data_IF_189424695291
#
_entry.id   IF_189424695291
#
_cell.length_a   1.000
_cell.length_b   1.000
_cell.length_c   1.000
_cell.angle_alpha   90.00
_cell.angle_beta   90.00
_cell.angle_gamma   90.00
#
_symmetry.space_group_name_H-M   'P 1'
#
loop_
_entity.id
_entity.type
_entity.pdbx_description
1 polymer ?
#
# COMPACT_ATOMS: atom_id res chain seq x y z
N UNK A 1 25.09 -3.98 25.82
CA UNK A 1 26.21 -2.83 24.70
C UNK A 1 25.27 -1.79 25.75
N UNK A 2 26.52 -0.48 26.03
CA UNK A 2 26.13 0.69 26.32
C UNK A 2 26.23 1.15 24.85
N UNK A 3 25.15 2.01 24.61
CA UNK A 3 24.48 3.10 23.77
C UNK A 3 25.71 4.36 24.12
N UNK A 4 26.84 4.38 22.48
CA UNK A 4 27.14 5.30 22.37
C UNK A 4 26.90 6.68 22.52
N UNK A 5 26.49 7.26 23.83
CA UNK A 5 26.25 8.73 23.42
C UNK A 5 26.93 9.65 22.45
N UNK A 6 26.38 10.45 21.58
CA UNK A 6 26.83 10.88 20.91
C UNK A 6 26.67 12.06 21.17
N UNK A 7 27.83 13.05 21.06
CA UNK A 7 27.88 14.73 21.61
C UNK A 7 27.33 15.72 20.66
N UNK A 8 26.65 15.23 19.57
CA UNK A 8 25.63 15.93 19.01
C UNK A 8 24.28 15.93 19.65
N UNK A 9 23.67 14.66 19.87
CA UNK A 9 22.38 14.18 20.89
C UNK A 9 22.34 15.14 22.26
N UNK A 10 23.32 15.02 22.84
CA UNK A 10 23.63 16.04 24.07
C UNK A 10 23.60 17.59 23.70
N UNK A 11 23.99 18.26 22.35
CA UNK A 11 23.65 19.22 21.85
C UNK A 11 22.28 19.81 21.55
N UNK A 12 21.33 18.63 21.59
CA UNK A 12 19.95 18.89 20.58
C UNK A 12 19.25 19.14 21.72
N UNK A 13 19.41 17.85 22.97
CA UNK A 13 19.02 17.63 23.56
C UNK A 13 19.14 19.47 24.96
N UNK A 14 19.94 19.98 24.97
CA UNK A 14 20.75 21.40 25.85
C UNK A 14 19.73 22.07 25.00
N UNK A 15 19.74 22.61 24.08
CA UNK A 15 19.09 23.12 22.99
C UNK A 15 18.24 23.28 22.72
N UNK A 16 17.13 22.24 23.10
CA UNK A 16 15.37 21.79 23.15
C UNK A 16 15.27 22.21 24.57
N UNK A 17 16.12 22.05 25.53
CA UNK A 17 16.18 22.12 27.15
C UNK A 17 16.12 23.39 27.48
N UNK A 18 16.88 24.15 26.78
CA UNK A 18 16.42 25.86 26.57
C UNK A 18 15.94 26.58 25.66
N UNK A 19 15.63 26.36 25.24
CA UNK A 19 14.12 26.94 24.16
C UNK A 19 12.99 26.66 25.00
N UNK A 20 12.80 25.08 25.74
CA UNK A 20 11.38 25.25 26.62
C UNK A 20 12.20 26.38 27.88
N UNK A 21 12.85 26.83 28.55
CA UNK A 21 13.22 27.75 29.50
C UNK A 21 12.94 28.91 29.58
N UNK A 22 13.74 29.48 28.16
CA UNK A 22 13.48 30.98 27.47
C UNK A 22 12.60 31.06 27.00
N UNK A 23 11.51 30.10 26.59
CA UNK A 23 10.19 30.62 25.98
C UNK A 23 8.88 30.20 26.52
N UNK A 24 9.28 30.28 28.19
CA UNK A 24 7.70 29.72 29.09
C UNK A 24 6.24 30.30 28.80
N UNK A 25 6.36 31.46 27.80
CA UNK A 25 5.28 32.03 27.45
C UNK A 25 4.93 31.53 26.12
N UNK A 26 5.89 30.47 25.26
CA UNK A 26 5.79 30.08 23.74
C UNK A 26 4.63 29.25 23.79
N UNK A 27 3.76 28.83 24.93
CA UNK A 27 2.59 27.81 24.92
C UNK A 27 1.64 29.21 24.98
N UNK A 28 1.75 30.15 25.42
CA UNK A 28 0.77 31.48 25.79
C UNK A 28 0.17 32.28 24.31
N UNK A 29 1.36 32.66 23.40
CA UNK A 29 1.65 33.08 22.50
C UNK A 29 1.66 32.13 21.30
N UNK A 30 0.69 31.06 21.52
CA UNK A 30 0.36 30.59 20.48
C UNK A 30 -0.43 32.30 19.66
N UNK A 31 -0.15 32.21 18.39
CA UNK A 31 -0.48 33.50 17.61
C UNK A 31 -2.05 33.35 18.07
N UNK A 32 -2.03 35.11 18.43
CA UNK A 32 -3.53 35.05 18.73
C UNK A 32 -4.12 35.64 17.17
N UNK A 33 -3.84 34.50 16.72
CA UNK A 33 -5.42 34.61 14.97
C UNK A 33 -6.57 34.93 15.46
N UNK A 34 -6.77 36.08 14.66
CA UNK A 34 -8.15 36.25 14.80
C UNK A 34 -8.96 34.84 14.86
N UNK A 35 -10.19 35.10 15.95
CA UNK A 35 -11.27 34.31 16.09
C UNK A 35 -12.05 33.87 14.83
N UNK A 36 -11.97 34.67 13.70
CA UNK A 36 -12.69 34.76 12.53
C UNK A 36 -11.84 33.24 11.41
N UNK A 37 -10.46 33.06 11.84
CA UNK A 37 -9.93 32.18 11.21
C UNK A 37 -9.31 30.71 12.07
N UNK A 38 -9.97 30.57 12.74
CA UNK A 38 -9.79 29.36 13.40
C UNK A 38 -10.28 28.20 12.23
N UNK A 39 -9.95 27.73 11.59
CA UNK A 39 -9.96 26.42 10.44
C UNK A 39 -10.85 25.66 11.15
N UNK A 40 -12.65 25.40 10.94
CA UNK A 40 -13.07 24.25 11.55
C UNK A 40 -13.12 23.21 10.55
N UNK A 41 -12.80 21.64 12.03
CA UNK A 41 -12.75 20.79 10.94
C UNK A 41 -14.13 20.38 10.30
N UNK A 42 -13.70 20.18 9.03
CA UNK A 42 -14.89 19.17 8.36
C UNK A 42 -13.96 17.86 7.91
N UNK A 43 -15.01 17.00 8.68
CA UNK A 43 -14.74 15.70 8.05
C UNK A 43 -15.22 15.77 6.71
N UNK A 44 -15.78 15.91 6.04
CA UNK A 44 -16.00 16.50 4.48
C UNK A 44 -14.79 16.56 3.56
N UNK A 45 -13.91 17.09 4.40
CA UNK A 45 -12.58 17.27 3.71
C UNK A 45 -11.42 16.29 3.46
N UNK A 46 -11.77 15.55 3.85
CA UNK A 46 -11.08 13.79 4.49
C UNK A 46 -11.87 12.97 3.29
N UNK A 47 -12.77 13.30 2.68
CA UNK A 47 -13.56 12.15 2.17
C UNK A 47 -13.84 12.19 0.75
N UNK A 48 -13.71 11.40 -0.22
CA UNK A 48 -14.14 11.55 -1.20
C UNK A 48 -14.87 10.18 -1.93
N UNK A 49 -15.84 10.52 -2.69
CA UNK A 49 -17.32 9.78 -3.65
C UNK A 49 -16.42 8.50 -4.39
N UNK A 50 -16.18 7.59 -4.39
CA UNK A 50 -15.89 6.57 -5.15
C UNK A 50 -15.76 6.76 -6.52
N UNK A 51 -15.34 6.67 -7.33
CA UNK A 51 -15.88 6.37 -8.68
C UNK A 51 -15.34 5.26 -9.41
N UNK A 52 -16.32 4.79 -9.18
CA UNK A 52 -16.56 3.53 -10.67
C UNK A 52 -16.19 3.43 -11.60
N UNK A 53 -15.14 2.10 -11.95
CA UNK A 53 -14.82 1.46 -13.07
C UNK A 53 -15.47 0.27 -13.77
N UNK A 54 -16.50 0.23 -14.19
CA UNK A 54 -16.99 -0.74 -14.54
C UNK A 54 -16.49 -1.73 -15.79
N UNK A 55 -15.15 -2.08 -16.46
CA UNK A 55 -14.67 -2.34 -16.71
C UNK A 55 -13.61 -3.15 -16.35
N UNK A 56 -13.29 -2.79 -15.36
CA UNK A 56 -12.68 -4.08 -14.69
C UNK A 56 -13.99 -4.65 -12.86
N UNK A 57 -14.97 -4.27 -13.51
CA UNK A 57 -15.95 -5.06 -12.39
C UNK A 57 -16.51 -6.54 -12.69
N UNK A 58 -16.10 -7.63 -12.67
CA UNK A 58 -16.08 -8.78 -12.79
C UNK A 58 -17.73 -9.02 -12.78
N UNK A 59 -18.69 -8.51 -12.51
CA UNK A 59 -19.90 -8.84 -12.66
C UNK A 59 -20.41 -7.72 -14.40
N UNK A 60 -19.70 -6.80 -14.34
CA UNK A 60 -19.98 -5.82 -15.64
C UNK A 60 -18.84 -6.30 -17.19
N UNK A 61 -17.89 -7.12 -16.46
CA UNK A 61 -17.29 -7.31 -17.79
C UNK A 61 -17.38 -8.61 -18.52
N UNK A 62 -18.42 -8.98 -17.85
CA UNK A 62 -18.42 -10.26 -18.77
C UNK A 62 -19.24 -10.31 -20.30
N UNK A 63 -18.49 -11.07 -21.15
CA UNK A 63 -18.88 -10.61 -22.78
C UNK A 63 -20.42 -11.06 -22.36
N UNK A 64 -21.03 -10.90 -23.92
CA UNK A 64 -22.38 -10.78 -24.20
C UNK A 64 -22.69 -12.29 -24.49
N UNK A 65 -21.55 -13.23 -24.88
CA UNK A 65 -21.39 -14.53 -25.30
C UNK A 65 -21.67 -15.85 -24.25
N UNK A 66 -20.96 -14.84 -23.05
CA UNK A 66 -21.36 -16.30 -21.95
C UNK A 66 -22.70 -16.12 -21.62
N UNK A 67 -23.54 -17.55 -21.59
CA UNK A 67 -24.67 -17.61 -21.54
C UNK A 67 -25.44 -16.53 -20.18
N UNK A 68 -26.62 -16.15 -20.05
CA UNK A 68 -26.40 -15.14 -18.91
C UNK A 68 -26.80 -15.61 -17.31
N UNK A 69 -26.96 -17.07 -17.08
CA UNK A 69 -26.87 -17.44 -16.17
C UNK A 69 -25.38 -18.19 -15.38
N UNK A 70 -24.27 -17.84 -15.86
CA UNK A 70 -23.24 -18.35 -15.20
C UNK A 70 -23.02 -17.35 -13.82
N UNK A 71 -21.89 -18.39 -13.23
CA UNK A 71 -21.84 -17.89 -12.29
C UNK A 71 -20.43 -16.43 -11.46
N UNK A 72 -19.93 -16.03 -13.04
CA UNK A 72 -19.63 -14.52 -12.76
C UNK A 72 -20.19 -13.85 -12.42
N UNK A 73 -21.09 -13.51 -12.29
CA UNK A 73 -21.97 -12.65 -11.89
C UNK A 73 -22.43 -12.61 -10.26
N UNK A 74 -21.53 -13.32 -9.63
CA UNK A 74 -21.43 -13.51 -7.84
C UNK A 74 -20.90 -13.07 -7.22
N UNK A 75 -19.76 -12.18 -8.09
CA UNK A 75 -18.76 -11.37 -7.32
C UNK A 75 -19.93 -10.15 -5.91
N UNK A 76 -19.86 -10.17 -5.03
CA UNK A 76 -20.42 -9.29 -3.79
C UNK A 76 -19.78 -8.49 -3.49
N UNK A 77 -18.26 -8.95 -3.21
CA UNK A 77 -17.11 -8.41 -1.92
C UNK A 77 -17.66 -6.78 -1.90
N UNK A 78 -17.88 -5.79 -2.43
CA UNK A 78 -18.43 -4.48 -2.75
C UNK A 78 -19.42 -4.47 -2.35
N UNK A 79 -20.52 -5.24 -2.20
CA UNK A 79 -21.71 -4.88 -1.90
C UNK A 79 -21.96 -5.69 -0.72
N UNK A 80 -21.35 -6.45 -0.40
CA UNK A 80 -21.19 -7.00 1.48
C UNK A 80 -20.49 -5.79 2.29
N UNK A 81 -19.50 -5.93 2.01
CA UNK A 81 -18.68 -4.48 2.64
C UNK A 81 -19.37 -3.31 2.71
N UNK A 82 -20.24 -2.59 2.36
CA UNK A 82 -21.21 -1.70 2.14
C UNK A 82 -21.74 -1.54 3.27
N UNK A 83 -21.66 -0.68 3.99
CA UNK A 83 -22.23 -0.53 5.31
C UNK A 83 -23.68 0.54 5.28
N UNK A 84 -24.09 0.57 3.65
CA UNK A 84 -25.49 1.51 4.07
C UNK A 84 -25.65 1.26 2.16
N UNK A 85 -25.47 0.10 1.61
CA UNK A 85 -25.70 -0.21 0.30
C UNK A 85 -25.79 0.56 -0.71
N UNK A 86 -24.54 1.32 -0.77
CA UNK A 86 -24.78 2.69 -1.45
C UNK A 86 -24.22 1.81 -3.26
N UNK A 87 -23.73 0.99 -3.41
CA UNK A 87 -23.04 0.38 -4.72
C UNK A 87 -24.59 -0.57 -5.07
N UNK A 88 -24.70 0.21 -6.65
CA UNK A 88 -25.50 -0.66 -7.38
C UNK A 88 -24.75 -1.07 -8.73
N UNK A 89 -24.98 -2.81 -8.94
CA UNK A 89 -24.21 -3.26 -9.89
C UNK A 89 -25.19 -3.95 -11.15
N UNK A 90 -25.13 -3.46 -12.32
CA UNK A 90 -26.15 -3.72 -13.23
C UNK A 90 -25.09 -4.89 -14.17
N UNK A 91 -25.82 -4.95 -15.70
CA UNK A 91 -25.44 -5.99 -16.45
C UNK A 91 -24.05 -4.93 -17.51
N UNK A 92 -24.21 -3.55 -17.17
CA UNK A 92 -23.45 -2.61 -18.15
C UNK A 92 -22.50 -1.83 -17.34
N UNK A 93 -22.65 -1.41 -16.02
CA UNK A 93 -22.60 -0.77 -14.87
C UNK A 93 -22.19 -0.96 -13.69
N UNK A 94 -21.34 -0.55 -13.08
CA UNK A 94 -21.46 0.00 -11.44
C UNK A 94 -21.54 1.35 -11.45
N UNK A 95 -22.51 1.73 -10.09
CA UNK A 95 -23.13 3.03 -9.63
C UNK A 95 -22.90 3.15 -8.41
N UNK A 96 -22.42 4.24 -7.30
CA UNK A 96 -22.23 4.60 -6.61
C UNK A 96 -23.34 5.58 -6.00
N UNK A 97 -24.66 5.32 -5.31
CA UNK A 97 -25.51 6.11 -4.88
C UNK A 97 -25.04 7.45 -4.12
N UNK A 98 -26.16 8.45 -3.86
CA UNK A 98 -25.76 9.30 -2.78
C UNK A 98 -25.55 9.52 -1.28
N UNK A 99 -26.79 8.22 -1.30
CA UNK A 99 -26.32 7.74 0.54
C UNK A 99 -25.06 7.11 0.64
N UNK A 100 -24.09 7.24 0.02
CA UNK A 100 -22.48 6.78 0.53
C UNK A 100 -21.84 7.57 0.96
N UNK A 101 -21.17 6.87 1.83
CA UNK A 101 -20.30 7.06 3.70
C UNK A 101 -18.95 7.34 2.91
N UNK A 102 -18.61 7.58 1.96
CA UNK A 102 -17.20 7.65 1.33
C UNK A 102 -15.82 7.09 2.13
N UNK A 103 -16.68 6.24 2.63
CA UNK A 103 -15.36 5.49 3.97
C UNK A 103 -14.47 4.81 3.07
N UNK A 104 -14.42 4.43 1.76
CA UNK A 104 -13.10 3.91 0.73
C UNK A 104 -13.55 2.13 0.90
N UNK A 105 -13.86 1.66 1.76
CA UNK A 105 -14.12 0.06 2.23
C UNK A 105 -13.78 -0.78 0.73
N UNK A 106 -14.81 -0.04 -0.51
CA UNK A 106 -15.33 -0.80 -1.47
C UNK A 106 -14.23 -0.69 -2.31
N UNK A 107 -12.97 0.38 -2.26
CA UNK A 107 -11.62 0.29 -3.16
C UNK A 107 -10.87 -0.68 -2.34
N UNK A 108 -10.96 -0.82 -0.99
CA UNK A 108 -10.34 -2.05 -0.35
C UNK A 108 -10.47 -3.46 -0.54
N UNK A 109 -11.48 -3.98 -0.67
CA UNK A 109 -11.72 -5.03 -0.84
C UNK A 109 -12.01 -5.66 -2.26
N UNK A 110 -12.09 -4.78 -3.09
CA UNK A 110 -11.74 -4.94 -4.47
C UNK A 110 -10.43 -6.02 -5.36
N UNK A 111 -10.70 -6.99 -5.84
CA UNK A 111 -9.45 -7.24 -6.23
C UNK A 111 -9.01 -6.87 -7.50
N UNK A 112 -9.73 -6.34 -8.42
CA UNK A 112 -9.69 -5.33 -9.68
C UNK A 112 -9.36 -4.29 -9.63
N UNK A 113 -9.28 -3.44 -8.67
CA UNK A 113 -9.55 -1.95 -8.00
C UNK A 113 -10.45 -1.14 -9.15
N UNK A 114 -12.02 -1.65 -9.40
CA UNK A 114 -13.15 -1.33 -10.27
C UNK A 114 -13.26 -0.08 -9.64
N UNK A 115 -12.83 0.64 -7.85
CA UNK A 115 -13.22 1.80 -7.50
C UNK A 115 -11.79 2.38 -7.46
N UNK A 116 -12.12 3.90 -7.83
CA UNK A 116 -10.84 4.79 -7.87
C UNK A 116 -11.57 5.89 -6.55
N UNK A 117 -10.38 5.86 -5.77
CA UNK A 117 -10.41 7.11 -4.27
C UNK A 117 -9.20 7.67 -4.58
N UNK A 118 -8.99 8.80 -5.17
CA UNK A 118 -7.24 9.25 -5.28
C UNK A 118 -6.68 9.17 -3.77
N UNK A 119 -7.40 10.22 -2.97
CA UNK A 119 -7.05 10.16 -1.56
C UNK A 119 -6.49 8.63 -0.60
N UNK A 120 -7.11 7.96 -1.65
CA UNK A 120 -6.97 6.23 -1.05
C UNK A 120 -5.96 5.46 -1.46
N UNK A 121 -5.27 6.13 -3.14
CA UNK A 121 -4.42 5.48 -3.36
C UNK A 121 -3.44 5.06 -2.82
N UNK A 122 -2.53 3.69 -3.06
CA UNK A 122 -1.72 2.93 -2.72
C UNK A 122 -0.28 3.86 -2.31
N UNK A 123 -0.11 4.60 -3.35
CA UNK A 123 1.18 5.58 -3.64
C UNK A 123 0.99 6.43 -2.54
N UNK A 124 -0.31 7.36 -2.89
CA UNK A 124 0.07 8.52 -2.03
C UNK A 124 -0.64 8.50 -0.40
N UNK A 125 -1.05 7.10 -0.12
CA UNK A 125 -1.10 7.16 1.32
C UNK A 125 0.19 6.32 1.79
N UNK A 126 0.93 5.53 1.25
CA UNK A 126 2.00 5.28 1.40
C UNK A 126 3.06 6.39 1.58
N UNK A 127 3.01 7.42 0.87
CA UNK A 127 4.15 8.92 0.70
C UNK A 127 3.56 9.30 2.22
N UNK A 128 2.45 9.21 2.22
CA UNK A 128 2.00 10.25 3.34
C UNK A 128 2.20 9.67 4.79
N UNK A 129 2.23 8.41 5.24
CA UNK A 129 2.30 7.49 6.26
C UNK A 129 3.82 7.21 6.60
N UNK A 130 4.78 6.83 5.56
CA UNK A 130 6.12 7.07 5.59
C UNK A 130 7.04 8.12 5.99
N UNK A 131 6.27 9.49 5.23
CA UNK A 131 6.95 10.97 6.05
C UNK A 131 6.52 11.00 7.36
N UNK A 132 5.26 10.75 7.97
CA UNK A 132 5.15 10.85 9.64
C UNK A 132 5.95 9.81 10.31
N UNK A 133 5.65 8.60 9.68
CA UNK A 133 6.57 7.14 10.51
C UNK A 133 8.08 7.99 10.54
N UNK A 134 9.07 8.76 9.24
CA UNK A 134 10.18 9.13 9.48
C UNK A 134 10.17 10.23 10.44
N UNK A 135 9.55 11.38 10.11
CA UNK A 135 9.84 12.53 11.12
C UNK A 135 9.51 12.19 12.35
N UNK A 136 8.46 11.34 13.49
CA UNK A 136 8.21 11.64 14.44
C UNK A 136 8.45 9.93 14.74
N UNK A 137 8.29 9.80 16.55
CA UNK A 137 9.05 8.76 17.27
C UNK A 137 7.69 7.98 16.97
N UNK A 138 6.07 8.74 16.80
CA UNK A 138 5.01 7.50 16.91
C UNK A 138 4.48 7.79 15.42
N UNK A 139 4.10 7.13 14.60
CA UNK A 139 2.72 7.72 13.30
C UNK A 139 1.60 7.00 13.97
N UNK A 140 0.32 8.40 13.64
CA UNK A 140 -0.42 7.49 13.92
C UNK A 140 -1.69 7.24 13.14
N UNK A 141 -2.48 6.36 12.60
CA UNK A 141 -3.21 6.08 11.64
C UNK A 141 -4.65 5.93 12.14
N UNK A 142 -5.48 7.12 11.81
CA UNK A 142 -6.74 7.11 12.54
C UNK A 142 -7.57 7.33 11.52
N UNK A 143 -9.25 7.48 11.94
CA UNK A 143 -10.34 7.98 11.15
C UNK A 143 -10.91 9.40 12.03
N UNK A 144 -11.58 10.00 10.80
CA UNK A 144 -12.69 11.22 10.77
C UNK A 144 -13.34 11.11 12.11
N UNK A 145 -14.16 10.16 12.24
CA UNK A 145 -14.78 9.92 13.51
C UNK A 145 -13.95 9.81 14.91
N UNK A 146 -12.91 9.02 14.93
CA UNK A 146 -11.99 9.24 15.59
C UNK A 146 -11.28 10.07 16.40
N UNK A 147 -10.78 10.68 15.26
CA UNK A 147 -9.67 12.06 15.85
C UNK A 147 -10.95 13.32 16.10
N UNK A 148 -11.60 13.78 15.53
CA UNK A 148 -12.83 15.07 15.81
C UNK A 148 -12.41 16.14 15.61
N UNK A 149 -11.41 16.44 15.16
CA UNK A 149 -10.63 17.37 14.88
C UNK A 149 -9.73 17.41 14.16
N UNK A 150 -8.94 18.90 13.55
CA UNK A 150 -8.02 18.59 12.77
C UNK A 150 -6.83 17.90 13.14
N UNK A 151 -5.63 17.12 12.20
CA UNK A 151 -4.75 16.26 12.49
C UNK A 151 -3.31 16.93 12.74
N UNK A 152 -3.02 16.51 13.50
CA UNK A 152 -1.10 16.96 13.29
C UNK A 152 -0.71 16.42 12.29
N UNK A 153 0.77 16.73 12.03
CA UNK A 153 1.52 15.91 11.21
C UNK A 153 1.57 14.83 11.05
N UNK A 154 1.99 14.10 12.10
CA UNK A 154 2.03 12.97 12.59
C UNK A 154 0.87 11.80 12.60
N UNK A 155 -0.65 12.21 12.27
CA UNK A 155 -1.59 11.77 12.40
C UNK A 155 -2.41 12.11 10.97
N UNK A 156 -2.41 10.65 10.45
CA UNK A 156 -2.54 10.23 9.23
C UNK A 156 -4.27 10.03 9.09
N UNK A 157 -4.92 11.17 8.91
CA UNK A 157 -6.11 11.41 8.97
C UNK A 157 -6.99 10.36 7.78
N UNK A 158 -7.51 9.29 7.85
CA UNK A 158 -8.39 8.71 6.69
C UNK A 158 -10.29 8.97 6.96
N UNK A 159 -11.22 8.64 6.19
CA UNK A 159 -12.23 7.95 6.11
C UNK A 159 -12.81 7.17 7.18
N UNK A 160 -12.23 5.81 7.02
CA UNK A 160 -12.20 4.82 7.71
C UNK A 160 -10.94 4.18 7.52
N UNK A 161 -10.41 3.18 8.71
CA UNK A 161 -9.08 2.70 8.72
C UNK A 161 -9.02 1.81 7.84
N UNK A 162 -10.36 0.78 7.81
CA UNK A 162 -10.17 -0.53 7.01
C UNK A 162 -10.65 0.19 5.66
N UNK A 163 -10.05 1.33 4.80
CA UNK A 163 -10.40 1.08 3.61
C UNK A 163 -8.83 1.26 2.92
N UNK A 164 -8.29 0.55 3.94
CA UNK A 164 -6.11 0.24 4.14
C UNK A 164 -6.19 -0.65 3.55
N UNK A 165 -5.82 -1.68 2.57
CA UNK A 165 -5.50 -3.07 2.05
C UNK A 165 -4.24 -3.44 2.83
N UNK A 166 -4.31 -4.47 2.85
CA UNK A 166 -3.25 -5.17 3.83
C UNK A 166 -1.66 -5.50 3.01
N UNK A 167 -1.85 -5.27 1.72
CA UNK A 167 -0.86 -5.32 0.98
C UNK A 167 -0.17 -3.78 1.33
N UNK A 168 -0.82 -3.20 1.71
CA UNK A 168 -0.33 -1.15 1.72
C UNK A 168 -0.08 -1.56 3.47
N UNK A 169 -1.13 -2.28 4.08
CA UNK A 169 0.22 -2.46 5.72
C UNK A 169 1.14 -3.42 5.48
N UNK A 170 1.29 -4.51 4.71
CA UNK A 170 2.47 -4.99 4.46
C UNK A 170 3.79 -4.28 4.34
N UNK A 171 3.66 -3.33 3.34
CA UNK A 171 4.75 -2.33 2.69
C UNK A 171 4.96 -1.56 3.83
N UNK A 172 3.74 -0.96 4.38
CA UNK A 172 4.19 -0.01 5.64
C UNK A 172 4.86 -0.72 6.93
N UNK A 173 4.99 -1.88 7.65
CA UNK A 173 5.04 -2.28 8.42
C UNK A 173 6.47 -2.96 8.25
N UNK A 174 6.80 -3.25 7.06
CA UNK A 174 8.17 -3.91 6.77
C UNK A 174 9.46 -2.85 6.92
N UNK A 175 8.07 -1.63 6.35
CA UNK A 175 9.41 -0.39 6.06
C UNK A 175 9.59 0.36 7.83
N UNK A 176 8.38 0.32 8.71
CA UNK A 176 8.22 1.48 9.67
C UNK A 176 7.84 0.26 11.02
N UNK A 177 8.42 0.61 12.35
CA UNK A 177 8.39 -0.20 13.34
C UNK A 177 7.27 0.71 14.70
N UNK A 178 7.18 2.11 13.70
CA UNK A 178 6.68 3.11 14.89
C UNK A 178 5.28 3.73 14.40
N UNK A 179 4.63 2.85 13.57
CA UNK A 179 3.19 3.30 13.09
C UNK A 179 2.29 2.47 13.79
N UNK A 180 1.34 3.43 14.44
CA UNK A 180 -0.03 3.05 15.27
C UNK A 180 -1.35 3.03 14.67
N UNK A 181 -2.13 2.12 14.92
CA UNK A 181 -3.34 2.82 14.56
C UNK A 181 -4.12 3.38 16.20
N UNK A 182 -4.63 4.84 15.62
CA UNK A 182 -5.36 5.80 17.14
C UNK A 182 -7.11 5.66 17.07
N UNK A 183 -7.53 4.53 17.78
CA UNK A 183 -9.03 4.48 17.95
C UNK A 183 -9.51 4.63 18.80
N UNK A 184 -10.37 5.36 19.67
CA UNK A 184 -10.76 4.98 20.81
C UNK A 184 -11.36 3.97 20.79
N UNK A 185 -11.61 3.50 22.48
CA UNK A 185 -12.59 1.80 22.69
C UNK A 185 -13.58 2.57 22.34
N UNK A 186 -14.23 1.32 21.86
CA UNK A 186 -16.07 1.40 21.37
C UNK A 186 -16.23 2.78 20.59
N UNK A 187 -15.56 3.46 19.88
CA UNK A 187 -15.65 4.01 18.63
C UNK A 187 -16.69 3.25 17.58
N UNK A 188 -16.17 2.43 17.20
CA UNK A 188 -16.60 1.77 16.08
C UNK A 188 -17.49 0.89 16.26
N UNK A 189 -18.62 0.67 17.39
CA UNK A 189 -19.62 0.11 17.38
C UNK A 189 -20.71 0.89 17.38
N UNK A 190 -20.27 2.50 17.66
CA UNK A 190 -21.47 3.44 17.59
C UNK A 190 -20.88 4.27 16.34
N UNK A 191 -20.09 3.58 14.96
CA UNK A 191 -19.55 4.52 13.84
C UNK A 191 -20.70 3.56 12.64
N UNK A 192 -21.24 4.89 11.89
CA UNK A 192 -22.23 4.69 10.93
C UNK A 192 -21.73 3.49 9.66
N UNK A 193 -20.54 3.36 9.60
CA UNK A 193 -19.62 2.26 8.91
C UNK A 193 -19.11 1.12 10.01
N UNK A 194 -20.21 0.32 9.82
CA UNK A 194 -20.72 -0.85 11.10
C UNK A 194 -19.60 -1.82 10.16
N UNK A 195 -19.62 -2.01 9.14
CA UNK A 195 -18.17 -2.97 8.68
C UNK A 195 -16.72 -2.50 8.71
N UNK A 196 -16.66 -1.26 9.31
CA UNK A 196 -14.88 -0.86 9.32
C UNK A 196 -14.03 -1.87 10.24
N UNK A 197 -14.70 -2.06 11.29
CA UNK A 197 -13.89 -2.69 12.04
C UNK A 197 -13.52 -4.04 11.82
N UNK A 198 -14.03 -5.00 11.43
CA UNK A 198 -13.87 -6.30 10.59
C UNK A 198 -13.00 -5.93 9.33
N UNK A 199 -12.89 -5.08 8.60
CA UNK A 199 -12.13 -4.32 7.46
C UNK A 199 -10.62 -4.52 8.40
N UNK A 200 -10.63 -3.42 8.86
CA UNK A 200 -9.34 -3.26 9.18
C UNK A 200 -8.47 -4.24 9.49
N UNK A 201 -9.30 -4.85 10.70
CA UNK A 201 -8.70 -6.42 11.72
C UNK A 201 -8.16 -7.05 10.88
N UNK A 202 -9.18 -7.63 9.98
CA UNK A 202 -8.36 -8.38 9.30
C UNK A 202 -7.46 -8.40 8.19
N UNK A 203 -7.57 -7.05 7.92
CA UNK A 203 -6.20 -6.78 6.65
C UNK A 203 -5.02 -6.18 7.17
N UNK A 204 -4.86 -5.94 8.82
CA UNK A 204 -3.60 -5.92 9.71
C UNK A 204 -3.02 -7.26 10.11
N UNK A 205 -4.01 -7.68 10.07
CA UNK A 205 -3.97 -9.16 10.99
C UNK A 205 -3.35 -9.93 10.09
N UNK A 206 -3.92 -10.19 8.49
CA UNK A 206 -3.05 -10.77 7.52
C UNK A 206 -1.86 -10.03 7.37
N UNK A 207 -1.79 -8.85 7.22
CA UNK A 207 -0.26 -8.22 6.82
C UNK A 207 0.89 -8.48 7.95
N UNK A 208 0.62 -8.35 9.38
CA UNK A 208 1.21 -8.67 10.51
C UNK A 208 1.87 -10.57 10.16
N UNK A 209 0.49 -11.15 9.95
CA UNK A 209 1.12 -12.35 9.96
C UNK A 209 1.99 -12.72 8.82
N UNK A 210 1.91 -12.08 7.46
CA UNK A 210 2.86 -12.18 6.40
C UNK A 210 3.76 -11.76 6.72
N UNK A 211 4.41 -10.14 7.62
CA UNK A 211 5.61 -9.98 7.80
C UNK A 211 6.18 -10.09 9.11
N UNK A 212 5.21 -10.64 10.46
CA UNK A 212 5.89 -11.02 11.51
C UNK A 212 6.17 -9.71 12.06
N UNK A 213 5.84 -8.04 11.51
CA UNK A 213 5.81 -7.17 12.61
C UNK A 213 4.49 -6.78 12.78
N UNK A 214 4.50 -6.05 13.89
CA UNK A 214 2.96 -5.47 14.28
C UNK A 214 2.42 -3.87 14.14
N UNK A 215 1.39 -3.97 13.57
CA UNK A 215 1.18 -2.56 13.65
C UNK A 215 0.68 -2.03 15.56
N UNK A 216 0.80 -1.00 15.52
CA UNK A 216 0.59 -0.79 17.42
C UNK A 216 -0.89 -0.25 17.12
N UNK A 217 -1.33 -0.05 18.77
CA UNK A 217 -2.89 0.11 18.59
C UNK A 217 -2.54 1.27 19.83
N UNK A 218 -3.20 2.28 19.76
CA UNK A 218 -3.40 3.42 20.50
C UNK A 218 -5.09 4.21 20.95
N UNK A 219 -5.64 3.61 22.36
CA UNK A 219 -7.39 4.04 22.56
C UNK A 219 -7.35 5.35 23.47
N UNK A 220 -5.86 6.22 23.61
CA UNK A 220 -6.04 7.31 24.41
C UNK A 220 -5.68 8.21 23.46
N UNK A 221 -6.40 9.06 23.19
CA UNK A 221 -5.99 10.29 22.73
C UNK A 221 -5.24 11.36 23.40
N UNK A 222 -5.03 11.47 24.87
CA UNK A 222 -4.48 12.47 25.78
C UNK A 222 -2.88 11.57 25.56
N UNK A 223 -2.87 10.36 25.57
CA UNK A 223 -1.51 10.10 25.49
C UNK A 223 -0.49 9.67 23.98
N UNK A 224 -1.03 10.39 22.86
CA UNK A 224 -0.44 10.46 21.52
C UNK A 224 0.88 11.06 21.54
N UNK A 225 1.87 10.76 21.11
CA UNK A 225 3.10 11.10 21.19
C UNK A 225 2.91 11.80 20.01
N UNK A 226 3.64 12.92 19.91
CA UNK A 226 4.21 13.64 18.77
C UNK A 226 5.31 14.76 18.89
N UNK A 227 6.00 14.30 19.08
CA UNK A 227 7.65 14.45 19.40
C UNK A 227 8.50 14.27 18.02
N UNK A 228 9.04 14.94 17.60
CA UNK A 228 9.92 14.21 16.03
C UNK A 228 10.96 13.71 16.59
N UNK A 229 11.03 12.48 15.85
CA UNK A 229 12.09 11.52 16.20
C UNK A 229 13.61 12.14 16.25
N UNK A 230 14.85 11.58 16.82
CA UNK A 230 16.32 12.19 16.93
C UNK A 230 16.67 12.09 15.59
N UNK A 231 16.90 11.27 15.27
CA UNK A 231 17.38 11.44 14.08
C UNK A 231 17.04 12.49 12.71
N UNK A 232 15.58 12.76 12.69
CA UNK A 232 15.00 13.55 12.06
C UNK A 232 15.54 15.17 12.77
N UNK A 233 15.61 15.02 13.89
CA UNK A 233 15.98 16.45 14.79
C UNK A 233 17.59 16.88 14.58
N UNK A 234 18.12 15.80 14.53
CA UNK A 234 19.65 15.76 14.21
C UNK A 234 20.13 16.02 13.00
N UNK A 235 19.22 15.73 11.74
CA UNK A 235 19.15 15.83 10.18
C UNK A 235 18.84 17.39 10.44
N UNK A 236 17.90 18.33 10.75
CA UNK A 236 17.32 19.87 10.95
C UNK A 236 18.68 20.63 11.01
N UNK A 237 19.40 19.75 12.55
CA UNK A 237 20.15 20.72 13.18
C UNK A 237 21.77 20.91 12.34
N UNK A 238 21.69 19.75 11.16
CA UNK A 238 23.29 19.78 10.94
C UNK A 238 23.09 20.64 9.37
N UNK A 239 21.50 20.88 8.87
CA UNK A 239 21.50 21.61 7.75
C UNK A 239 21.32 23.14 8.21
N UNK A 240 20.64 23.28 9.59
CA UNK A 240 20.38 25.13 9.86
C UNK A 240 22.31 24.95 10.24
N UNK A 241 23.27 24.39 10.33
CA UNK A 241 24.45 24.48 10.70
C UNK A 241 25.18 24.67 9.41
N UNK A 242 24.89 23.94 8.89
CA UNK A 242 25.62 24.22 7.03
C UNK A 242 24.92 25.83 6.74
N UNK A 243 23.91 25.65 6.70
CA UNK A 243 23.02 27.44 5.93
C UNK A 243 23.62 28.30 7.07
N UNK A 244 24.08 28.00 8.39
CA UNK A 244 24.56 29.39 9.03
C UNK A 244 26.12 29.67 8.60
N UNK A 245 26.88 28.92 8.07
CA UNK A 245 28.10 28.83 7.82
C UNK A 245 29.29 28.13 8.09
N UNK A 246 28.79 27.59 9.20
CA UNK A 246 29.16 26.79 10.51
C UNK A 246 29.90 25.52 9.94
N UNK A 247 29.86 25.21 8.98
CA UNK A 247 30.67 23.86 7.98
C UNK A 247 32.03 23.76 8.10
N UNK A 248 33.11 24.76 9.01
CA UNK A 248 34.51 24.05 9.12
C UNK A 248 34.78 23.28 10.23
N UNK A 249 33.58 23.21 11.23
CA UNK A 249 33.79 22.36 12.81
C UNK A 249 33.47 20.61 12.48
N UNK A 250 32.93 20.43 11.32
CA UNK A 250 31.72 18.89 11.45
C UNK A 250 32.13 18.36 10.21
N UNK A 251 33.78 18.13 9.66
CA UNK A 251 33.98 17.51 8.64
C UNK A 251 34.09 15.96 8.97
N UNK A 252 33.84 15.15 9.85
CA UNK A 252 33.68 13.79 10.02
C UNK A 252 32.50 13.19 10.54
N UNK A 253 31.81 12.78 8.62
CA UNK A 253 30.44 11.86 9.22
C UNK A 253 29.38 12.37 9.08
N UNK A 254 29.58 12.73 7.75
CA UNK A 254 28.07 13.45 7.60
C UNK A 254 26.84 12.08 7.17
N UNK A 255 25.98 11.99 8.00
CA UNK A 255 24.53 11.50 7.46
C UNK A 255 24.25 11.88 6.79
N UNK A 256 23.12 11.58 5.93
CA UNK A 256 22.60 12.34 5.18
C UNK A 256 21.51 13.21 6.08
N UNK A 257 20.79 14.46 5.69
CA UNK A 257 19.98 15.03 6.07
C UNK A 257 18.74 14.33 6.11
N UNK A 258 18.11 14.31 7.22
CA UNK A 258 16.95 13.36 7.86
C UNK A 258 16.28 13.47 6.40
N UNK A 259 15.37 14.53 5.88
CA UNK A 259 14.77 15.02 5.36
C UNK A 259 15.03 14.29 3.75
N UNK A 260 16.48 14.54 3.26
CA UNK A 260 16.82 13.89 2.39
C UNK A 260 16.89 12.77 2.32
N UNK A 261 17.23 11.89 3.27
CA UNK A 261 16.88 10.44 4.00
C UNK A 261 15.46 10.25 3.01
N UNK A 262 14.69 10.54 4.13
CA UNK A 262 13.13 10.06 3.58
C UNK A 262 12.71 10.50 2.16
N UNK A 263 13.46 11.72 1.57
CA UNK A 263 12.98 12.02 0.11
C UNK A 263 13.13 10.59 -0.61
N UNK A 264 14.56 10.67 0.05
CA UNK A 264 15.16 9.20 -0.98
C UNK A 264 14.60 7.93 -0.93
N UNK A 265 14.15 7.37 0.32
CA UNK A 265 13.61 6.24 0.76
C UNK A 265 12.27 6.11 -0.35
N UNK A 266 11.69 7.13 -0.25
CA UNK A 266 10.32 7.39 -0.53
C UNK A 266 10.17 7.44 -2.47
N UNK A 267 11.27 8.15 -3.03
CA UNK A 267 11.65 7.64 -4.25
C UNK A 267 12.04 6.29 -4.43
N UNK A 268 13.08 6.07 -3.48
CA UNK A 268 13.71 4.55 -4.24
C UNK A 268 12.49 3.41 -4.09
N UNK A 269 11.04 3.79 -3.19
CA UNK A 269 10.36 3.24 -3.35
C UNK A 269 9.19 2.92 -4.39
N UNK A 270 8.74 4.43 -4.52
CA UNK A 270 7.91 4.98 -5.76
C UNK A 270 9.17 4.16 -7.69
N UNK A 271 10.69 4.17 -7.24
CA UNK A 271 11.30 4.20 -8.78
C UNK A 271 11.05 2.42 -8.48
N UNK A 272 11.25 1.69 -7.50
CA UNK A 272 11.04 0.38 -7.45
C UNK A 272 10.13 -0.36 -7.93
N UNK A 273 8.71 0.46 -7.60
CA UNK A 273 7.10 0.20 -8.03
C UNK A 273 7.46 0.07 -9.58
N UNK A 274 7.78 0.89 -10.32
CA UNK A 274 8.06 1.21 -11.78
C UNK A 274 8.75 0.56 -11.95
N UNK A 275 10.35 -0.14 -11.72
CA UNK A 275 10.98 -0.99 -12.49
C UNK A 275 10.56 -2.34 -12.07
N UNK A 276 9.71 -2.47 -11.28
CA UNK A 276 9.24 -3.74 -11.43
C UNK A 276 8.08 -3.95 -12.43
N UNK A 277 7.09 -2.99 -13.22
CA UNK A 277 6.30 -2.43 -14.09
C UNK A 277 7.20 -2.93 -15.09
N UNK A 278 7.99 -2.37 -15.61
CA UNK A 278 8.76 -2.80 -16.49
C UNK A 278 9.49 -3.97 -16.93
N UNK A 279 10.04 -4.62 -15.68
CA UNK A 279 10.72 -5.71 -15.91
C UNK A 279 9.92 -6.64 -16.15
N UNK A 280 9.07 -7.19 -15.55
CA UNK A 280 7.85 -7.45 -16.04
C UNK A 280 7.11 -7.50 -17.36
N UNK A 281 6.98 -6.35 -17.86
CA UNK A 281 6.48 -6.28 -18.57
C UNK A 281 7.71 -6.70 -19.99
N UNK A 282 8.98 -6.40 -19.86
CA UNK A 282 9.84 -7.13 -20.04
C UNK A 282 10.13 -8.68 -20.29
N UNK A 283 9.79 -9.54 -18.95
CA UNK A 283 10.06 -10.96 -18.90
C UNK A 283 8.58 -11.58 -19.64
N UNK A 284 7.63 -10.77 -19.63
CA UNK A 284 5.96 -11.74 -20.03
C UNK A 284 5.85 -11.56 -20.51
N UNK A 285 6.40 -9.76 -21.27
CA UNK A 285 5.10 -9.39 -22.42
C UNK A 285 4.03 -8.39 -21.97
N UNK A 286 3.52 -7.53 -22.67
CA UNK A 286 2.76 -6.48 -22.21
C UNK A 286 1.36 -7.14 -23.00
N UNK A 287 1.25 -7.94 -23.42
CA UNK A 287 0.18 -8.61 -23.94
C UNK A 287 0.01 -9.64 -23.67
N UNK A 288 -1.34 -10.60 -23.32
CA UNK A 288 -1.94 -11.52 -23.66
C UNK A 288 -1.64 -11.91 -24.83
N UNK A 289 -1.89 -13.40 -24.99
CA UNK A 289 -1.95 -14.20 -26.23
C UNK A 289 -3.24 -13.70 -27.12
N UNK A 290 -4.78 -12.88 -26.24
CA UNK A 290 -5.28 -12.49 -27.29
C UNK A 290 -5.27 -11.31 -27.53
N UNK A 291 -4.21 -10.74 -27.48
CA UNK A 291 -3.83 -9.35 -28.09
C UNK A 291 -4.04 -8.17 -26.95
N UNK A 292 -4.62 -8.06 -25.95
CA UNK A 292 -4.69 -7.34 -25.58
C UNK A 292 -4.29 -7.12 -24.04
N UNK A 293 -3.57 -6.10 -23.72
CA UNK A 293 -2.37 -5.56 -22.57
C UNK A 293 -3.07 -6.27 -21.22
N UNK A 294 -1.86 -6.26 -20.77
CA UNK A 294 -2.02 -7.27 -19.19
C UNK A 294 -1.94 -6.21 -18.76
N UNK A 295 -3.12 -6.20 -17.26
CA UNK A 295 -3.04 -5.11 -16.42
C UNK A 295 -2.30 -5.27 -14.95
N UNK A 296 -1.71 -4.76 -14.79
CA UNK A 296 -0.80 -4.94 -13.35
C UNK A 296 -1.80 -3.86 -12.03
N UNK A 297 -2.10 -4.47 -11.42
CA UNK A 297 -3.42 -3.88 -10.24
C UNK A 297 -2.21 -3.25 -9.24
N UNK A 298 -2.75 -1.96 -8.85
CA UNK A 298 -1.70 -1.64 -7.12
C UNK A 298 -1.56 -2.50 -6.73
N UNK A 299 -2.02 -3.06 -5.92
CA UNK A 299 -2.15 -3.84 -4.81
C UNK A 299 -1.22 -4.85 -5.14
N UNK A 300 -1.38 -5.55 -6.48
CA UNK A 300 -0.49 -6.94 -6.61
C UNK A 300 1.18 -6.05 -7.17
N UNK A 301 1.04 -4.91 -7.87
CA UNK A 301 2.49 -4.19 -7.85
C UNK A 301 2.90 -4.36 -6.52
N UNK A 302 1.72 -3.43 -5.34
CA UNK A 302 3.21 -3.84 -4.26
C UNK A 302 3.46 -4.96 -3.36
N UNK A 303 2.61 -6.25 -3.99
CA UNK A 303 2.79 -7.52 -3.22
C UNK A 303 4.39 -7.78 -3.84
N UNK A 304 4.76 -7.84 -5.49
CA UNK A 304 5.45 -8.22 -6.00
C UNK A 304 7.23 -7.33 -5.53
N UNK A 305 6.89 -6.12 -5.03
CA UNK A 305 7.36 -5.35 -4.58
C UNK A 305 8.16 -5.71 -3.31
N UNK A 306 7.12 -5.99 -2.23
CA UNK A 306 7.88 -6.71 -1.12
C UNK A 306 8.50 -7.90 -1.51
N UNK A 307 8.04 -8.37 -2.05
CA UNK A 307 8.44 -10.21 -2.46
C UNK A 307 10.19 -9.87 -2.80
N UNK A 308 10.55 -8.79 -3.65
CA UNK A 308 11.70 -8.56 -3.81
C UNK A 308 12.53 -7.90 -3.10
N UNK A 309 11.96 -6.79 -2.20
CA UNK A 309 12.76 -6.42 -1.29
C UNK A 309 12.96 -7.19 -0.26
N UNK A 310 12.20 -8.24 0.19
CA UNK A 310 11.70 -9.08 1.12
C UNK A 310 11.21 -10.65 0.77
N UNK A 311 12.32 -11.52 0.56
CA UNK A 311 12.33 -13.01 -0.31
C UNK A 311 11.95 -13.45 0.80
N UNK A 312 11.90 -13.47 2.04
CA UNK A 312 11.48 -14.28 3.36
C UNK A 312 9.77 -14.21 3.61
N UNK A 313 9.16 -13.19 3.10
CA UNK A 313 7.84 -13.00 2.94
C UNK A 313 7.51 -14.39 2.28
N UNK A 314 7.79 -14.80 1.00
CA UNK A 314 7.21 -15.73 0.27
C UNK A 314 6.56 -16.90 0.75
N UNK A 315 7.73 -17.54 2.15
CA UNK A 315 7.42 -18.71 3.23
C UNK A 315 5.89 -18.78 3.76
N UNK A 316 5.35 -17.24 4.37
CA UNK A 316 4.28 -16.73 4.82
C UNK A 316 3.24 -16.49 3.96
N UNK A 317 3.14 -16.13 2.70
CA UNK A 317 2.54 -15.39 1.84
C UNK A 317 1.73 -16.32 0.92
N UNK A 318 0.20 -16.72 1.46
CA UNK A 318 -0.62 -17.45 0.51
C UNK A 318 -1.09 -16.55 -0.61
N UNK A 319 -0.99 -17.08 -1.94
CA UNK A 319 -1.36 -16.31 -2.97
C UNK A 319 -1.97 -17.96 -3.62
N UNK A 320 -2.94 -17.77 -4.36
CA UNK A 320 -3.53 -18.59 -5.41
C UNK A 320 -3.87 -18.33 -6.49
N UNK A 321 -3.16 -19.53 -7.61
CA UNK A 321 -3.52 -19.13 -9.38
C UNK A 321 -4.36 -20.24 -9.86
N UNK A 322 -4.95 -19.85 -10.99
CA UNK A 322 -5.77 -20.83 -11.68
C UNK A 322 -5.00 -21.92 -11.93
N UNK A 323 -5.33 -23.27 -12.08
CA UNK A 323 -4.89 -24.86 -12.49
C UNK A 323 -5.83 -25.36 -13.29
N UNK A 324 -5.38 -25.86 -14.66
CA UNK A 324 -6.20 -26.64 -15.34
C UNK A 324 -6.15 -28.26 -16.06
N UNK A 325 -6.99 -28.61 -14.93
CA UNK A 325 -7.14 -29.75 -15.26
C UNK A 325 -7.46 -30.07 -16.90
N UNK A 326 -5.97 -30.47 -17.54
CA UNK A 326 -6.15 -30.71 -18.79
C UNK A 326 -7.34 -31.66 -19.72
N UNK A 327 -7.46 -32.58 -19.04
CA UNK A 327 -8.15 -33.74 -19.16
C UNK A 327 -9.65 -33.33 -19.52
N UNK A 328 -10.43 -32.56 -18.27
CA UNK A 328 -11.42 -31.86 -18.71
C UNK A 328 -11.89 -30.31 -19.63
N UNK A 329 -10.31 -30.09 -19.83
CA UNK A 329 -10.74 -28.80 -20.45
C UNK A 329 -10.80 -29.22 -21.95
N UNK A 330 -12.13 -28.35 -22.82
CA UNK A 330 -12.69 -28.40 -23.75
C UNK A 330 -11.85 -27.12 -24.65
N UNK A 331 -10.95 -26.29 -24.21
CA UNK A 331 -9.68 -25.37 -25.01
C UNK A 331 -10.56 -24.17 -25.45
N UNK A 332 -12.13 -23.89 -24.98
CA UNK A 332 -12.86 -23.08 -25.34
C UNK A 332 -12.82 -21.54 -24.75
N UNK A 333 -12.07 -20.82 -24.28
CA UNK A 333 -11.04 -19.81 -24.29
C UNK A 333 -11.85 -18.67 -23.39
N UNK A 334 -13.01 -18.92 -22.76
CA UNK A 334 -13.95 -18.02 -22.08
C UNK A 334 -13.01 -17.74 -20.70
N UNK A 335 -12.30 -18.90 -19.77
CA UNK A 335 -11.75 -18.10 -18.98
C UNK A 335 -10.19 -17.12 -19.08
N UNK A 336 -9.89 -16.95 -20.73
CA UNK A 336 -9.02 -16.01 -20.85
C UNK A 336 -9.79 -14.78 -21.22
N UNK A 337 -10.70 -15.11 -22.12
CA UNK A 337 -11.45 -13.63 -22.52
C UNK A 337 -12.57 -13.06 -20.91
N UNK A 338 -12.76 -13.68 -20.03
CA UNK A 338 -13.02 -13.15 -18.68
C UNK A 338 -12.51 -12.99 -17.76
N UNK A 339 -11.10 -12.99 -18.00
CA UNK A 339 -9.88 -12.51 -17.02
C UNK A 339 -9.79 -11.09 -17.15
N UNK A 340 -10.06 -10.38 -16.02
CA UNK A 340 -10.37 -8.73 -16.04
C UNK A 340 -8.55 -8.25 -16.20
N UNK A 341 -7.76 -8.52 -16.13
CA UNK A 341 -6.48 -8.65 -16.09
C UNK A 341 -5.51 -9.12 -16.71
N UNK A 342 -6.48 -9.84 -17.68
CA UNK A 342 -5.58 -10.68 -18.84
C UNK A 342 -4.49 -11.45 -18.51
N UNK A 343 -4.36 -12.26 -17.61
CA UNK A 343 -3.23 -12.92 -16.49
C UNK A 343 -3.25 -14.40 -17.30
N UNK A 344 -4.32 -14.58 -17.81
CA UNK A 344 -4.73 -15.96 -18.10
C UNK A 344 -4.17 -15.95 -20.18
N UNK A 345 -3.93 -17.23 -20.82
CA UNK A 345 -3.54 -17.22 -21.49
C UNK A 345 -4.22 -19.02 -21.86
N UNK A 346 -4.28 -18.80 -23.47
CA UNK A 346 -3.86 -19.83 -24.08
C UNK A 346 -3.20 -20.00 -25.34
N UNK A 347 -2.28 -21.10 -25.37
CA UNK A 347 -1.05 -21.64 -26.45
C UNK A 347 -1.67 -21.87 -27.79
N UNK A 348 -1.06 -22.28 -29.03
CA UNK A 348 -1.42 -22.16 -30.55
C UNK A 348 -2.23 -23.70 -30.44
N UNK A 349 -1.61 -24.66 -29.26
CA UNK A 349 -2.44 -25.58 -29.26
C UNK A 349 -3.31 -26.24 -27.78
N UNK A 350 -3.85 -25.12 -27.63
CA UNK A 350 -4.64 -24.85 -26.65
C UNK A 350 -4.36 -25.00 -25.56
N UNK A 351 -3.64 -25.36 -24.59
CA UNK A 351 -2.98 -25.02 -23.48
C UNK A 351 -3.01 -24.08 -22.55
N UNK A 352 -4.13 -23.99 -21.39
CA UNK A 352 -4.44 -22.93 -20.84
C UNK A 352 -2.56 -22.95 -19.73
N UNK A 353 -2.34 -21.55 -19.87
CA UNK A 353 -1.70 -21.08 -18.53
C UNK A 353 -1.64 -19.41 -18.21
N UNK A 354 -1.28 -19.50 -16.86
CA UNK A 354 -1.44 -18.18 -16.27
C UNK A 354 -0.42 -17.38 -16.05
N UNK A 355 -0.56 -16.06 -15.75
CA UNK A 355 0.86 -15.37 -15.35
C UNK A 355 0.66 -14.97 -14.41
N UNK A 356 1.15 -15.89 -13.33
CA UNK A 356 0.59 -15.72 -11.77
C UNK A 356 1.33 -14.10 -11.51
N UNK A 357 2.10 -13.57 -12.00
CA UNK A 357 2.92 -11.97 -11.21
C UNK A 357 1.56 -10.92 -11.63
N UNK A 358 0.49 -10.89 -13.07
CA UNK A 358 -0.77 -10.49 -12.99
C UNK A 358 -1.91 -10.74 -12.83
N UNK A 359 -1.99 -12.31 -11.76
CA UNK A 359 -2.99 -12.92 -11.54
C UNK A 359 -3.62 -12.29 -9.96
N UNK A 360 -4.69 -11.56 -9.93
CA UNK A 360 -5.34 -10.81 -8.60
C UNK A 360 -6.65 -11.80 -7.92
N UNK A 361 -6.14 -13.50 -7.87
CA UNK A 361 -6.75 -14.31 -7.15
C UNK A 361 -8.49 -14.23 -6.90
N UNK A 362 -8.79 -13.64 -8.07
CA UNK A 362 -10.19 -13.20 -7.87
C UNK A 362 -11.01 -14.45 -8.37
N UNK A 363 -10.74 -15.49 -8.38
CA UNK A 363 -11.33 -16.83 -9.16
C UNK A 363 -12.10 -16.84 -10.12
N UNK A 364 -12.83 -15.78 -10.81
CA UNK A 364 -13.37 -15.74 -12.02
C UNK A 364 -13.29 -16.41 -13.27
N UNK A 365 -11.77 -16.50 -13.37
CA UNK A 365 -11.99 -18.02 -14.52
C UNK A 365 -12.33 -19.50 -14.06
N UNK A 366 -11.92 -19.68 -12.78
CA UNK A 366 -12.76 -20.82 -12.09
C UNK A 366 -14.26 -20.76 -12.39
N UNK A 367 -14.71 -19.43 -11.93
CA UNK A 367 -15.99 -19.73 -11.67
C UNK A 367 -17.25 -19.43 -13.22
N UNK A 368 -16.08 -19.13 -14.41
CA UNK A 368 -17.05 -18.98 -15.49
C UNK A 368 -16.29 -20.35 -16.51
N UNK A 369 -15.93 -21.47 -16.07
CA UNK A 369 -15.35 -22.76 -16.69
C UNK A 369 -16.57 -23.33 -17.03
N UNK A 370 -17.25 -23.76 -18.44
CA UNK A 370 -18.31 -24.69 -18.28
C UNK A 370 -17.91 -26.02 -18.14
N UNK A 371 -17.26 -27.00 -18.16
CA UNK A 371 -16.66 -28.05 -17.29
C UNK A 371 -15.65 -28.19 -16.15
N UNK A 372 -15.79 -26.81 -15.21
CA UNK A 372 -15.07 -26.92 -14.35
C UNK A 372 -13.68 -27.30 -14.31
N UNK A 373 -12.89 -27.01 -15.43
CA UNK A 373 -11.71 -27.34 -15.33
C UNK A 373 -10.96 -26.73 -14.44
N UNK A 374 -10.93 -25.57 -13.86
CA UNK A 374 -10.14 -24.66 -13.57
C UNK A 374 -10.63 -25.25 -12.22
N UNK A 375 -9.29 -24.67 -10.92
CA UNK A 375 -9.24 -24.57 -9.63
C UNK A 375 -8.19 -23.91 -8.99
N UNK A 376 -8.48 -22.95 -8.46
CA UNK A 376 -7.91 -22.26 -7.43
C UNK A 376 -6.73 -23.25 -6.61
N UNK A 377 -5.48 -23.10 -6.93
CA UNK A 377 -4.38 -24.07 -6.23
C UNK A 377 -3.67 -22.53 -5.27
N UNK A 378 -2.92 -22.97 -4.54
CA UNK A 378 -1.46 -22.24 -3.63
C UNK A 378 -0.74 -22.15 -4.75
N UNK A 379 0.16 -21.19 -4.94
CA UNK A 379 1.23 -21.14 -5.95
C UNK A 379 2.55 -20.47 -4.65
N UNK A 380 3.74 -21.15 -5.37
CA UNK A 380 4.67 -20.82 -4.71
C UNK A 380 5.01 -19.41 -4.98
N UNK A 381 5.12 -18.27 -3.60
CA UNK A 381 4.85 -16.48 -3.80
C UNK A 381 6.65 -16.43 -4.57
N UNK A 382 7.34 -17.46 -4.75
CA UNK A 382 8.65 -17.40 -4.89
C UNK A 382 9.12 -17.01 -6.55
N UNK A 383 8.09 -17.57 -7.06
CA UNK A 383 7.86 -17.82 -8.80
C UNK A 383 7.18 -16.31 -9.50
N UNK A 384 6.60 -15.95 -8.40
CA UNK A 384 6.33 -14.32 -8.74
C UNK A 384 7.57 -13.23 -8.70
N UNK A 385 8.50 -13.50 -7.93
CA UNK A 385 9.75 -12.54 -8.21
C UNK A 385 10.40 -12.49 -9.44
N UNK A 386 10.18 -11.58 -10.03
CA UNK A 386 10.59 -11.39 -11.10
C UNK A 386 12.40 -11.07 -11.04
N UNK A 387 13.02 -12.01 -11.75
CA UNK A 387 14.41 -11.47 -11.46
C UNK A 387 14.58 -10.54 -12.51
N UNK A 388 14.67 -9.45 -11.94
CA UNK A 388 16.06 -8.43 -12.98
C UNK A 388 16.91 -8.60 -13.78
N UNK A 389 16.61 -8.95 -14.80
CA UNK A 389 17.40 -9.56 -15.70
C UNK A 389 18.76 -8.82 -15.72
N UNK A 390 18.39 -7.42 -15.54
CA UNK A 390 19.28 -6.05 -15.80
C UNK A 390 20.29 -6.40 -14.65
N UNK A 391 19.71 -6.22 -13.64
CA UNK A 391 20.67 -6.39 -12.22
C UNK A 391 21.39 -7.88 -12.32
N UNK A 392 20.90 -8.76 -12.57
CA UNK A 392 21.70 -9.91 -12.86
C UNK A 392 22.40 -10.03 -13.96
N UNK A 393 22.57 -9.16 -14.81
CA UNK A 393 23.48 -8.92 -15.61
C UNK A 393 24.75 -7.83 -15.63
N UNK A 394 23.98 -6.83 -14.78
CA UNK A 394 25.46 -5.74 -14.19
C UNK A 394 25.86 -6.49 -12.93
N UNK A 395 25.04 -7.69 -12.35
CA UNK A 395 26.01 -8.48 -11.05
C UNK A 395 27.10 -9.54 -12.26
N UNK A 396 26.69 -9.82 -13.17
CA UNK A 396 27.47 -11.13 -13.77
C UNK A 396 28.93 -10.16 -14.24
N UNK A 397 28.06 -9.16 -15.14
CA UNK A 397 29.65 -8.47 -15.62
C UNK A 397 30.29 -7.91 -14.60
N UNK A 398 29.70 -7.13 -13.40
CA UNK A 398 30.70 -6.71 -12.54
C UNK A 398 31.58 -7.61 -11.73
N UNK A 399 30.70 -8.99 -11.96
CA UNK A 399 31.67 -9.93 -11.13
C UNK A 399 32.92 -10.72 -12.73
N UNK A 400 32.40 -10.61 -13.38
CA UNK A 400 33.23 -10.74 -14.63
C UNK A 400 34.56 -10.08 -14.64
N UNK A 401 34.61 -8.81 -14.35
CA UNK A 401 35.12 -7.70 -14.29
C UNK A 401 36.25 -7.60 -13.24
N UNK A 402 35.84 -8.40 -11.99
CA UNK A 402 36.63 -8.10 -10.62
C UNK A 402 37.90 -9.74 -10.86
N UNK A 403 36.86 -10.86 -11.40
CA UNK A 403 37.56 -11.89 -11.79
C UNK A 403 38.75 -11.36 -12.72
N UNK A 404 38.56 -10.60 -13.93
CA UNK A 404 39.59 -10.75 -14.98
C UNK A 404 40.56 -9.44 -14.08
N UNK A 405 40.43 -8.50 -13.25
CA UNK A 405 41.13 -7.94 -12.38
C UNK A 405 41.61 -8.71 -11.45
N UNK A 406 41.57 -9.71 -11.00
CA UNK A 406 42.18 -10.78 -9.28
C UNK A 406 42.93 -11.40 -10.94
N UNK A 407 42.88 -11.71 -11.90
CA UNK A 407 43.64 -12.53 -12.52
C UNK A 407 44.56 -11.55 -13.75
N UNK A 408 44.64 -10.63 -13.37
CA UNK A 408 45.82 -9.98 -14.08
C UNK A 408 46.94 -9.12 -12.62
N UNK A 409 46.71 -9.87 -12.12
CA UNK A 409 47.89 -9.07 -10.91
C UNK A 409 48.28 -10.71 -10.46
#
# INVERSE_FOLDING_TARGET
MAEKHDVIDDIIDIRDGLGRLLNPLGGLTGSITDPAHVERFDPSDYKEKPRPNSIFCLRCSASSLVDQDVAVRTCSLCLDICPVDAIEINKASVRVKDNCRMCGLCTMVCPTESFIVQRLMARQLYDKIARAASTYERCYVTCTRALGRLPRENEVLLPCVGAVPRELWLSLIADFDNISVYLPLDICDRCRTTTGEDAYTNEIATAEKWSQASVGFEANGRGLNHEQARAYRRGQFMDDMRQAGLTALVATNSAPAGAQAIAKKIRDHADQLYDIQRSLEEAVGDKAASGHRRILTQKRKTVLGMLQLHPSLADRMRLEVPVCDVTHCTMCGICVRECPVNACDLDRQGHFSVKAAYCVNCGACATVCPENALTMEACDPRELVVRDVEAERRRRSAATQEERLKGAA
#
